data_IF_553785618248
#
_entry.id   IF_553785618248
#
_cell.length_a   1.000
_cell.length_b   1.000
_cell.length_c   1.000
_cell.angle_alpha   90.00
_cell.angle_beta   90.00
_cell.angle_gamma   90.00
#
_symmetry.space_group_name_H-M   'P 1'
#
loop_
_entity.id
_entity.type
_entity.pdbx_description
1 polymer ?
#
# COMPACT_ATOMS: atom_id res chain seq x y z
N UNK A 1 8.22 -15.51 2.02
CA UNK A 1 7.77 -15.21 3.27
C UNK A 1 6.73 -13.37 2.73
N UNK A 2 5.31 -13.75 3.00
CA UNK A 2 4.34 -13.04 3.04
C UNK A 2 3.71 -12.31 4.50
N UNK A 3 4.46 -11.76 5.13
CA UNK A 3 3.87 -11.07 6.12
C UNK A 3 2.85 -10.37 6.19
N UNK A 4 1.87 -10.48 7.12
CA UNK A 4 0.37 -10.11 7.08
C UNK A 4 0.95 -8.38 8.02
N UNK A 5 0.20 -7.54 7.23
CA UNK A 5 0.69 -6.27 7.90
C UNK A 5 -0.96 -6.03 8.87
N UNK A 6 -1.82 -6.18 8.29
CA UNK A 6 -3.74 -6.21 8.95
C UNK A 6 -3.55 -4.81 8.54
N UNK A 7 -3.73 -4.60 7.33
CA UNK A 7 -4.32 -3.16 6.53
C UNK A 7 -5.46 -3.56 6.17
N UNK A 8 -5.90 -4.44 6.01
CA UNK A 8 -7.44 -4.08 5.51
C UNK A 8 -8.18 -3.05 6.16
N UNK A 9 -8.81 -2.58 5.27
CA UNK A 9 -9.77 -1.57 5.66
C UNK A 9 -9.45 -0.26 5.74
N UNK A 10 -7.79 -0.20 6.38
CA UNK A 10 -6.63 0.70 6.75
C UNK A 10 -6.55 1.95 5.95
N UNK A 11 -6.41 3.32 6.55
CA UNK A 11 -6.19 4.59 5.13
C UNK A 11 -4.77 4.24 5.43
N UNK A 12 -4.33 5.00 4.10
CA UNK A 12 -2.80 5.07 4.17
C UNK A 12 -2.33 5.80 2.87
N UNK A 13 -1.37 6.85 3.42
CA UNK A 13 -0.75 8.04 2.50
C UNK A 13 0.34 7.81 2.09
N UNK A 14 0.52 7.62 0.56
CA UNK A 14 1.82 7.80 0.51
C UNK A 14 2.27 8.76 -0.63
N UNK A 15 3.10 9.49 -0.05
CA UNK A 15 4.04 10.66 -1.38
C UNK A 15 4.49 9.94 -2.30
N UNK A 16 4.53 10.41 -3.37
CA UNK A 16 5.31 10.08 -4.57
C UNK A 16 4.52 8.72 -5.43
N UNK A 17 3.62 8.20 -4.50
CA UNK A 17 2.92 6.69 -5.15
C UNK A 17 2.48 7.06 -6.50
N UNK A 18 3.33 7.54 -7.72
CA UNK A 18 2.80 7.54 -9.23
C UNK A 18 3.70 6.59 -9.91
N UNK A 19 5.34 6.88 -9.45
CA UNK A 19 6.18 6.37 -10.31
C UNK A 19 7.08 5.49 -9.09
N UNK A 20 8.22 4.12 -10.00
CA UNK A 20 9.27 4.18 -9.33
C UNK A 20 8.80 2.98 -7.98
N UNK A 21 9.61 3.46 -7.01
CA UNK A 21 9.50 2.35 -5.42
C UNK A 21 7.79 3.05 -4.94
N UNK A 22 7.39 4.19 -4.96
CA UNK A 22 6.14 4.65 -4.44
C UNK A 22 5.26 4.04 -5.16
N UNK A 23 4.84 3.70 -6.13
CA UNK A 23 4.02 2.85 -7.06
C UNK A 23 3.73 1.72 -6.51
N UNK A 24 5.58 0.64 -6.50
CA UNK A 24 5.14 -0.38 -5.83
C UNK A 24 4.64 -0.54 -4.21
N UNK A 25 5.32 0.59 -3.66
CA UNK A 25 4.48 0.45 -1.89
C UNK A 25 2.78 0.43 -1.92
N UNK A 26 2.18 1.39 -3.28
CA UNK A 26 0.67 1.82 -3.23
C UNK A 26 0.06 0.31 -3.87
N UNK A 27 0.90 -0.63 -4.81
CA UNK A 27 0.41 -1.76 -5.07
C UNK A 27 0.52 -2.84 -4.01
N UNK A 28 1.79 -3.26 -3.13
CA UNK A 28 1.73 -3.88 -1.76
C UNK A 28 0.75 -3.83 -0.58
N UNK A 29 0.18 -2.23 -0.80
CA UNK A 29 -1.02 -1.59 0.16
C UNK A 29 -2.22 -2.32 -0.34
N UNK A 30 -2.32 -1.62 -1.12
CA UNK A 30 -3.30 -2.27 -2.41
C UNK A 30 -3.81 -4.04 -2.27
N UNK A 31 -3.18 -4.83 -2.27
CA UNK A 31 -2.98 -6.31 -2.34
C UNK A 31 -3.41 -6.56 -1.16
N UNK A 32 -2.88 -5.59 0.02
CA UNK A 32 -3.55 -5.93 1.25
C UNK A 32 -4.52 -5.66 2.42
N UNK A 33 -5.45 -4.77 0.98
CA UNK A 33 -6.63 -4.51 1.08
C UNK A 33 -6.87 -2.87 1.86
N UNK A 34 -5.75 -2.18 1.69
CA UNK A 34 -6.03 -0.89 2.59
C UNK A 34 -6.73 -0.25 1.23
N UNK A 35 -6.71 1.48 1.83
CA UNK A 35 -7.36 2.58 1.31
C UNK A 35 -6.30 3.50 1.10
N UNK A 36 -5.64 3.28 0.09
CA UNK A 36 -4.41 4.36 -0.22
C UNK A 36 -5.02 5.57 -0.65
N UNK A 37 -4.41 6.95 -0.40
CA UNK A 37 -4.51 8.00 -0.81
C UNK A 37 -2.84 8.93 -1.41
#
# INVERSE_FOLDING_TARGET
MRGDLELADKRVLVTGGSRGIGKAIVASFLDEGARVA
#
